data_IF_128286767077
#
_entry.id   IF_128286767077
#
_cell.length_a   1.000
_cell.length_b   1.000
_cell.length_c   1.000
_cell.angle_alpha   90.00
_cell.angle_beta   90.00
_cell.angle_gamma   90.00
#
_symmetry.space_group_name_H-M   'P 1'
#
loop_
_entity.id
_entity.type
_entity.pdbx_description
1 polymer ?
#
# COMPACT_ATOMS: atom_id res chain seq x y z
N UNK A 1 6.57 -8.63 6.11
CA UNK A 1 6.97 -8.56 7.40
C UNK A 1 7.50 -8.98 8.40
N UNK A 2 7.23 -10.69 8.64
CA UNK A 2 7.79 -11.65 9.66
C UNK A 2 9.73 -11.96 9.74
N UNK A 3 9.71 -12.29 8.36
CA UNK A 3 11.41 -12.32 7.76
C UNK A 3 12.00 -10.93 7.70
N UNK A 4 11.21 -9.99 7.37
CA UNK A 4 11.95 -8.66 7.30
C UNK A 4 12.55 -8.16 8.97
N UNK A 5 11.24 -8.16 9.34
CA UNK A 5 11.54 -7.28 10.74
C UNK A 5 12.53 -8.93 11.60
N UNK A 6 12.59 -10.13 11.16
CA UNK A 6 13.81 -10.59 11.63
C UNK A 6 15.64 -10.91 11.13
N UNK A 7 15.43 -9.97 9.98
CA UNK A 7 16.62 -9.62 9.23
C UNK A 7 17.33 -7.98 10.01
N UNK A 8 18.93 -8.46 10.00
CA UNK A 8 19.48 -7.27 10.75
C UNK A 8 19.56 -6.32 9.94
N UNK A 9 19.38 -4.85 9.92
CA UNK A 9 19.08 -4.03 9.45
C UNK A 9 18.16 -3.66 8.79
N UNK A 10 17.22 -4.51 8.37
CA UNK A 10 15.80 -4.10 8.12
C UNK A 10 14.86 -3.65 8.45
N UNK A 11 14.33 -2.78 8.52
CA UNK A 11 13.07 -3.04 8.71
C UNK A 11 11.68 -2.98 7.92
N UNK A 12 10.58 -3.72 8.37
CA UNK A 12 9.37 -3.35 7.04
C UNK A 12 8.23 -2.13 7.52
N UNK A 13 8.78 -2.05 6.01
CA UNK A 13 8.46 0.14 5.74
C UNK A 13 7.28 0.16 5.35
N UNK A 14 6.01 -0.73 4.72
CA UNK A 14 4.96 -0.91 4.50
C UNK A 14 4.68 -1.24 2.94
N UNK A 15 3.83 -0.94 2.69
CA UNK A 15 2.98 -1.59 0.79
C UNK A 15 2.89 -0.89 -0.12
N UNK A 16 3.11 -1.53 -0.79
CA UNK A 16 3.48 -1.19 -2.39
C UNK A 16 2.48 -1.70 -3.55
N UNK A 17 2.04 -0.93 -4.56
CA UNK A 17 1.67 -1.59 -5.66
C UNK A 17 1.78 -0.25 -6.77
N UNK A 18 1.64 -1.36 -7.88
CA UNK A 18 1.06 -0.38 -9.20
C UNK A 18 0.18 -0.61 -10.00
N UNK A 19 -0.82 -0.28 -10.00
CA UNK A 19 -2.33 -1.53 -10.82
C UNK A 19 -2.08 -0.67 -12.21
N UNK A 20 -2.71 -1.79 -13.30
CA UNK A 20 -3.25 -1.53 -13.94
C UNK A 20 -3.89 -0.09 -14.76
N UNK A 21 -4.24 0.34 -15.47
CA UNK A 21 -5.20 1.78 -15.64
C UNK A 21 -6.46 1.27 -15.50
N UNK A 22 -7.30 1.56 -15.00
CA UNK A 22 -8.54 1.64 -14.33
C UNK A 22 -9.08 0.89 -13.13
N UNK A 23 -7.77 0.30 -12.60
CA UNK A 23 -7.96 -0.83 -11.56
C UNK A 23 -7.46 -0.17 -9.78
N UNK A 24 -7.52 1.22 -9.61
CA UNK A 24 -6.89 1.41 -8.74
C UNK A 24 -7.96 0.80 -7.77
N UNK A 25 -9.23 1.25 -7.56
CA UNK A 25 -9.78 0.66 -6.26
C UNK A 25 -9.98 -0.77 -6.26
N UNK A 26 -9.60 -1.52 -7.05
CA UNK A 26 -9.54 -3.29 -6.87
C UNK A 26 -8.33 -2.84 -5.79
N UNK A 27 -7.00 -2.38 -6.65
CA UNK A 27 -5.48 -2.79 -6.06
C UNK A 27 -5.74 -2.06 -4.49
N UNK A 28 -6.47 -0.76 -3.91
CA UNK A 28 -7.08 -0.11 -2.73
C UNK A 28 -7.30 -1.38 -1.84
N UNK A 29 -8.63 -1.70 -2.62
CA UNK A 29 -9.09 -3.21 -1.69
C UNK A 29 -8.30 -4.32 -1.12
N UNK A 30 -7.56 -4.50 -1.82
CA UNK A 30 -6.59 -5.83 -2.03
C UNK A 30 -5.39 -4.59 -0.70
N UNK A 31 -4.62 -3.30 -0.88
CA UNK A 31 -3.78 -3.28 -0.36
C UNK A 31 -4.55 -2.88 1.14
N UNK A 32 -6.06 -2.89 1.82
CA UNK A 32 -6.60 -3.08 2.70
C UNK A 32 -6.55 -3.96 3.62
N UNK A 33 -6.98 -5.36 2.46
CA UNK A 33 -7.65 -6.73 2.93
C UNK A 33 -5.45 -6.80 3.65
N UNK A 34 -4.33 -6.76 3.25
CA UNK A 34 -3.18 -6.60 3.68
C UNK A 34 -2.44 -5.86 4.56
N UNK A 35 -3.34 -4.98 4.82
CA UNK A 35 -2.96 -3.64 5.46
C UNK A 35 -3.39 -4.30 6.90
N UNK A 36 -4.75 -4.82 6.76
CA UNK A 36 -5.63 -5.29 8.03
C UNK A 36 -4.97 -6.63 8.94
N UNK A 37 -5.03 -7.41 7.77
CA UNK A 37 -3.67 -8.63 7.98
C UNK A 37 -2.42 -8.47 8.56
N UNK A 38 -1.77 -7.19 7.97
CA UNK A 38 -0.82 -6.88 8.76
C UNK A 38 -0.72 -6.58 10.20
N UNK A 39 -1.68 -5.72 10.46
CA UNK A 39 -2.36 -5.09 11.86
C UNK A 39 -2.99 -6.42 12.98
N UNK A 40 -3.88 -7.64 12.40
CA UNK A 40 -3.94 -8.95 12.86
C UNK A 40 -3.00 -9.56 13.43
N UNK A 41 -1.64 -9.75 12.24
CA UNK A 41 -0.25 -10.00 12.97
C UNK A 41 1.02 -9.48 13.97
N UNK A 42 0.23 -7.99 14.27
CA UNK A 42 0.77 -7.42 15.54
C UNK A 42 1.92 -6.47 14.53
N UNK A 43 2.05 -6.74 12.83
CA UNK A 43 2.82 -5.23 12.58
C UNK A 43 2.38 -4.38 11.70
N UNK A 44 3.05 -2.94 12.17
CA UNK A 44 2.09 -1.88 11.65
C UNK A 44 2.83 -1.88 10.51
N UNK A 45 1.90 -0.90 9.60
CA UNK A 45 1.86 -0.37 8.02
C UNK A 45 2.25 1.14 7.86
N UNK A 46 3.04 1.65 8.01
CA UNK A 46 2.91 3.10 8.43
C UNK A 46 2.98 3.89 6.90
N UNK A 47 2.96 3.03 6.23
CA UNK A 47 3.14 3.89 4.70
C UNK A 47 2.30 2.87 3.80
N UNK A 48 1.15 3.17 2.68
CA UNK A 48 0.87 2.79 1.82
C UNK A 48 0.74 3.15 0.03
N UNK A 49 1.73 2.57 -0.56
CA UNK A 49 1.81 3.21 -1.62
C UNK A 49 1.00 2.84 -2.73
N UNK A 50 0.44 3.74 -3.80
CA UNK A 50 -0.17 3.18 -4.69
C UNK A 50 0.54 4.06 -6.00
N UNK A 51 0.23 3.71 -7.11
CA UNK A 51 1.09 4.28 -8.60
C UNK A 51 -0.27 3.88 -10.01
N UNK A 52 0.31 5.44 -11.00
CA UNK A 52 -0.67 5.23 -11.87
C UNK A 52 -0.98 6.99 -12.42
N UNK A 53 -0.73 7.20 -13.54
CA UNK A 53 -1.16 8.60 -13.76
C UNK A 53 -2.84 8.79 -13.79
N UNK A 54 -3.25 7.67 -15.04
CA UNK A 54 -4.56 8.04 -15.00
C UNK A 54 -5.76 7.82 -13.88
N UNK A 55 -5.42 7.31 -13.01
CA UNK A 55 -6.02 6.70 -11.62
C UNK A 55 -5.77 7.99 -10.54
N UNK A 56 -4.88 8.72 -10.67
CA UNK A 56 -3.79 9.81 -9.38
C UNK A 56 -5.31 10.58 -8.87
N UNK A 57 -6.16 11.21 -9.63
CA UNK A 57 -7.05 12.05 -8.92
C UNK A 57 -8.46 11.21 -8.42
N UNK A 58 -8.40 9.99 -8.07
CA UNK A 58 -9.31 9.14 -7.48
C UNK A 58 -8.91 8.44 -5.94
N UNK A 59 -7.71 9.64 -5.48
CA UNK A 59 -7.42 9.27 -4.00
C UNK A 59 -8.88 10.32 -3.13
N UNK A 60 -9.63 8.94 -2.49
CA UNK A 60 -11.15 9.84 -2.10
C UNK A 60 -10.41 10.27 -0.49
N UNK A 61 -10.99 10.83 0.21
CA UNK A 61 -11.06 11.29 1.47
C UNK A 61 -10.82 10.44 2.84
N UNK A 62 -11.14 9.19 1.98
CA UNK A 62 -11.27 7.73 3.26
C UNK A 62 -9.98 6.81 2.65
N UNK A 63 -8.79 6.96 1.68
CA UNK A 63 -7.95 6.11 1.65
C UNK A 63 -7.39 5.91 2.36
N UNK A 64 -7.11 4.42 2.09
CA UNK A 64 -5.85 3.90 3.29
C UNK A 64 -4.60 4.45 2.26
N UNK A 65 -4.39 4.73 1.26
CA UNK A 65 -3.13 5.13 0.45
C UNK A 65 -2.79 5.81 0.89
N UNK A 66 -1.30 6.10 2.23
CA UNK A 66 -1.07 7.23 2.53
C UNK A 66 0.24 7.94 1.46
N UNK A 67 0.39 7.17 0.28
CA UNK A 67 1.06 8.03 -0.96
C UNK A 67 0.58 7.63 -2.34
N UNK A 68 0.65 8.27 -3.12
CA UNK A 68 0.36 8.13 -4.59
C UNK A 68 1.99 8.41 -5.91
N UNK A 69 1.87 7.54 -6.18
CA UNK A 69 3.24 7.74 -6.67
C UNK A 69 2.97 7.94 -8.68
N UNK A 70 2.35 9.10 -8.91
CA UNK A 70 2.32 9.10 -10.67
C UNK A 70 3.17 9.18 -11.75
N UNK A 71 3.42 8.13 -12.62
CA UNK A 71 4.43 8.51 -13.94
C UNK A 71 4.14 9.36 -14.91
N UNK A 72 4.83 8.65 -15.77
CA UNK A 72 5.18 9.42 -17.45
C UNK A 72 3.76 8.41 -18.20
#
# INVERSE_FOLDING_TARGET
AKVIDQAKGLAFGGLMTYPAAGRAAQAEAWLKSAHDALAAAGFECPRVSSGGTPDMWRSGENSIVTEYRPGT
#
